data_IF_956399625051
#
_entry.id   IF_956399625051
#
_cell.length_a   1.000
_cell.length_b   1.000
_cell.length_c   1.000
_cell.angle_alpha   90.00
_cell.angle_beta   90.00
_cell.angle_gamma   90.00
#
_symmetry.space_group_name_H-M   'P 1'
#
loop_
_entity.id
_entity.type
_entity.pdbx_description
1 polymer ?
#
# COMPACT_ATOMS: atom_id res chain seq x y z
N UNK A 1 -17.48 -14.50 36.93
CA UNK A 1 -16.29 -14.22 36.47
C UNK A 1 -16.09 -13.32 35.63
N UNK A 2 -15.33 -12.09 35.88
CA UNK A 2 -15.26 -11.08 34.74
C UNK A 2 -14.45 -11.62 33.59
N UNK A 3 -14.88 -11.56 32.65
CA UNK A 3 -14.12 -11.95 31.00
C UNK A 3 -14.06 -10.63 29.98
N UNK A 4 -12.57 -10.40 30.07
CA UNK A 4 -11.73 -9.46 29.69
C UNK A 4 -12.07 -9.51 28.34
N UNK A 5 -12.46 -9.27 27.30
CA UNK A 5 -12.43 -9.54 26.16
C UNK A 5 -11.28 -9.12 25.06
N UNK A 6 -10.59 -10.23 24.26
CA UNK A 6 -9.45 -10.27 23.85
C UNK A 6 -9.18 -9.00 22.64
N UNK A 7 -8.14 -8.34 22.71
CA UNK A 7 -7.61 -7.11 21.90
C UNK A 7 -8.30 -7.65 20.58
N UNK A 8 -8.67 -6.24 19.74
CA UNK A 8 -8.84 -6.75 18.68
C UNK A 8 -7.35 -6.38 17.75
N UNK A 9 -7.66 -7.94 17.35
CA UNK A 9 -6.54 -7.75 16.22
C UNK A 9 -6.35 -6.99 15.49
N UNK A 10 -5.10 -6.47 14.98
CA UNK A 10 -4.93 -5.12 13.71
C UNK A 10 -4.42 -6.06 12.65
N UNK A 11 -4.91 -5.76 11.80
CA UNK A 11 -4.99 -6.70 10.60
C UNK A 11 -3.96 -4.85 9.62
N UNK A 12 -2.94 -4.76 9.09
CA UNK A 12 -2.28 -4.20 8.19
C UNK A 12 -2.26 -4.79 6.96
N UNK A 13 -2.38 -4.15 5.90
CA UNK A 13 -1.98 -4.45 4.54
C UNK A 13 -1.06 -3.44 4.03
N UNK A 14 0.46 -4.62 3.07
CA UNK A 14 1.00 -3.86 2.79
C UNK A 14 1.00 -3.17 1.17
N UNK A 15 1.02 -1.83 0.95
CA UNK A 15 0.76 -1.67 -0.31
C UNK A 15 2.22 -1.09 -1.10
N UNK A 16 2.73 -1.61 -1.99
CA UNK A 16 3.65 -1.54 -3.53
C UNK A 16 2.98 -0.17 -3.88
N UNK A 17 4.01 0.51 -3.78
CA UNK A 17 3.64 1.93 -5.01
C UNK A 17 4.99 2.44 -6.12
N UNK A 18 4.92 1.58 -6.85
CA UNK A 18 6.34 1.70 -7.57
C UNK A 18 5.96 3.28 -8.93
N UNK A 19 7.05 4.20 -8.97
CA UNK A 19 6.95 5.37 -9.61
C UNK A 19 8.16 5.49 -10.83
N UNK A 20 8.00 5.26 -11.61
CA UNK A 20 9.33 5.30 -12.47
C UNK A 20 9.14 6.98 -13.39
N UNK A 21 10.44 7.68 -13.28
CA UNK A 21 10.39 8.63 -13.71
C UNK A 21 11.61 8.68 -14.53
N UNK A 22 11.06 9.29 -16.08
CA UNK A 22 12.65 9.06 -17.10
C UNK A 22 12.83 10.99 -17.26
N UNK A 23 13.85 11.17 -17.07
CA UNK A 23 14.47 12.20 -17.61
C UNK A 23 15.35 12.25 -19.17
N UNK A 24 15.10 12.88 -19.74
CA UNK A 24 15.58 13.28 -21.00
C UNK A 24 16.22 14.63 -21.25
N UNK A 25 17.70 14.81 -21.16
CA UNK A 25 18.47 15.65 -21.19
C UNK A 25 19.26 15.56 -23.08
N UNK A 26 18.85 17.11 -23.80
CA UNK A 26 19.34 17.30 -24.78
C UNK A 26 20.30 17.98 -24.81
N UNK A 27 21.55 18.52 -25.06
CA UNK A 27 22.88 19.25 -25.02
C UNK A 27 23.11 19.73 -26.48
N UNK A 28 23.14 20.85 -26.63
CA UNK A 28 23.44 21.16 -28.40
C UNK A 28 24.53 21.90 -28.66
N UNK A 29 25.78 21.52 -28.86
CA UNK A 29 27.09 22.19 -28.70
C UNK A 29 26.72 23.03 -30.27
N UNK A 30 27.62 24.51 -30.25
CA UNK A 30 28.19 24.81 -31.52
C UNK A 30 29.18 25.41 -31.36
N UNK A 31 29.70 25.58 -32.87
CA UNK A 31 31.40 25.44 -32.70
C UNK A 31 31.21 26.60 -33.58
N UNK A 32 32.47 27.45 -33.51
CA UNK A 32 33.02 28.57 -34.10
C UNK A 32 33.26 28.25 -35.96
N UNK A 33 32.93 26.92 -35.83
CA UNK A 33 33.06 26.57 -37.39
C UNK A 33 31.54 26.27 -38.23
N UNK A 34 30.50 26.71 -37.59
CA UNK A 34 29.64 26.17 -37.90
C UNK A 34 29.31 24.75 -38.10
N UNK A 35 29.67 24.30 -37.04
CA UNK A 35 29.55 22.85 -36.82
C UNK A 35 28.22 22.41 -35.38
N UNK A 36 27.22 21.61 -35.43
CA UNK A 36 26.07 21.48 -34.86
C UNK A 36 26.16 20.19 -34.17
N UNK A 37 26.56 20.10 -32.86
CA UNK A 37 26.79 18.53 -32.26
C UNK A 37 25.15 18.57 -31.49
N UNK A 38 24.65 17.90 -31.66
CA UNK A 38 23.48 17.27 -30.50
C UNK A 38 23.96 16.33 -29.63
N UNK A 39 23.50 16.01 -28.56
CA UNK A 39 23.67 14.85 -28.01
C UNK A 39 22.44 14.72 -26.82
N UNK A 40 21.99 13.55 -27.24
CA UNK A 40 20.86 13.30 -26.13
C UNK A 40 21.12 12.25 -25.03
N UNK A 41 20.55 12.29 -24.35
CA UNK A 41 20.82 11.64 -22.52
C UNK A 41 19.26 11.41 -21.80
N UNK A 42 19.61 10.05 -21.82
CA UNK A 42 18.05 9.27 -21.42
C UNK A 42 18.25 8.55 -19.63
N UNK A 43 17.88 9.68 -18.66
CA UNK A 43 18.03 8.50 -17.43
C UNK A 43 16.68 8.30 -16.93
N UNK A 44 16.26 6.84 -16.61
CA UNK A 44 15.72 6.32 -16.18
C UNK A 44 15.65 6.05 -14.79
N UNK A 45 14.60 6.26 -13.56
CA UNK A 45 15.00 5.91 -12.11
C UNK A 45 13.77 5.45 -11.61
N UNK A 46 13.41 4.30 -10.87
CA UNK A 46 12.76 3.88 -10.63
C UNK A 46 12.61 3.54 -8.97
N UNK A 47 11.79 3.66 -8.79
CA UNK A 47 11.63 3.74 -6.73
C UNK A 47 10.57 3.05 -6.43
N UNK A 48 10.48 2.16 -5.48
CA UNK A 48 9.74 1.44 -5.26
C UNK A 48 9.47 1.49 -3.48
N UNK A 49 8.07 2.02 -3.18
CA UNK A 49 7.65 2.36 -1.69
C UNK A 49 6.66 1.66 -0.75
N UNK A 50 7.52 1.26 -0.05
CA UNK A 50 5.84 0.21 0.98
C UNK A 50 5.05 1.18 2.03
N UNK A 51 3.89 1.07 1.87
CA UNK A 51 3.09 1.68 2.77
C UNK A 51 3.02 0.57 3.47
N UNK A 52 2.21 0.45 4.86
CA UNK A 52 1.27 0.24 5.54
C UNK A 52 -0.05 1.04 6.33
N UNK A 53 -1.70 0.19 5.86
CA UNK A 53 -2.63 0.80 6.13
C UNK A 53 -3.65 -0.08 6.77
N UNK A 54 -3.91 0.49 8.31
CA UNK A 54 -4.89 -0.53 8.90
C UNK A 54 -6.34 -0.84 8.71
N UNK A 55 -6.49 -2.15 8.87
CA UNK A 55 -8.16 -2.54 8.22
C UNK A 55 -8.90 -1.62 8.97
N UNK A 56 -10.05 -1.25 8.55
CA UNK A 56 -11.68 -1.40 9.65
C UNK A 56 -11.92 -2.51 9.66
N UNK A 57 -11.94 -3.09 10.90
CA UNK A 57 -12.12 -4.73 11.92
C UNK A 57 -14.27 -4.58 11.85
N UNK A 58 -14.74 -5.80 10.94
CA UNK A 58 -15.50 -5.51 11.32
C UNK A 58 -15.83 -6.72 12.56
N UNK A 59 -16.66 -6.20 13.47
CA UNK A 59 -16.26 -7.23 14.87
C UNK A 59 -17.56 -7.83 14.64
N UNK A 60 -17.72 -8.79 13.83
CA UNK A 60 -18.71 -9.88 13.77
C UNK A 60 -18.70 -11.20 14.52
N UNK A 61 -17.59 -11.33 15.21
CA UNK A 61 -17.45 -12.28 15.88
C UNK A 61 -18.13 -12.18 17.48
N UNK A 62 -18.13 -11.29 17.84
CA UNK A 62 -18.98 -11.42 19.39
C UNK A 62 -20.64 -11.82 18.98
N UNK A 63 -21.19 -11.27 18.12
CA UNK A 63 -22.62 -11.25 18.40
C UNK A 63 -23.37 -13.02 18.04
N UNK A 64 -22.47 -13.30 17.06
CA UNK A 64 -22.33 -15.09 16.60
C UNK A 64 -22.20 -15.65 17.76
N UNK A 65 -21.46 -15.71 18.97
CA UNK A 65 -20.97 -16.70 19.44
C UNK A 65 -21.95 -16.32 20.56
N UNK A 66 -22.78 -15.19 20.89
CA UNK A 66 -23.82 -14.76 22.09
C UNK A 66 -25.27 -15.40 21.33
N UNK A 67 -24.98 -15.48 20.51
CA UNK A 67 -26.74 -15.73 19.65
C UNK A 67 -26.96 -17.72 20.19
N UNK A 68 -25.66 -17.75 19.74
CA UNK A 68 -25.41 -19.57 19.73
C UNK A 68 -25.55 -20.16 21.02
N UNK A 69 -25.08 -19.33 22.21
CA UNK A 69 -25.10 -20.14 23.72
C UNK A 69 -27.01 -19.94 23.71
N UNK A 70 -27.47 -19.19 23.02
CA UNK A 70 -28.99 -19.00 23.39
C UNK A 70 -29.83 -19.81 23.33
N UNK A 71 -29.61 -19.84 21.85
CA UNK A 71 -30.68 -21.23 21.92
C UNK A 71 -30.48 -22.66 21.96
N UNK A 72 -29.17 -23.00 22.39
CA UNK A 72 -29.29 -24.14 23.21
C UNK A 72 -29.90 -24.13 24.70
N UNK A 73 -30.42 -23.34 25.21
CA UNK A 73 -31.14 -22.88 26.48
C UNK A 73 -32.41 -23.32 26.57
N UNK A 74 -33.51 -23.07 25.78
CA UNK A 74 -34.54 -23.84 25.36
C UNK A 74 -34.79 -24.90 24.61
N UNK A 75 -34.24 -26.30 24.55
CA UNK A 75 -35.22 -27.40 23.97
C UNK A 75 -36.56 -26.93 24.82
N UNK A 76 -37.45 -27.27 23.29
CA UNK A 76 -39.13 -27.41 23.15
C UNK A 76 -39.69 -28.79 23.92
#
# INVERSE_FOLDING_TARGET
>A
MYVVPPPPQKHYHHHNTTTTTTTTTTTITITNTNTITTTTTTTTTTTTTTTTLPLPHHQHHYHHHHQSQQQQQHPH
#
